data_IF_369989034724
#
_entry.id   IF_369989034724
#
_cell.length_a   1.000
_cell.length_b   1.000
_cell.length_c   1.000
_cell.angle_alpha   90.00
_cell.angle_beta   90.00
_cell.angle_gamma   90.00
#
_symmetry.space_group_name_H-M   'P 1'
#
loop_
_entity.id
_entity.type
_entity.pdbx_description
1 polymer ?
#
# COMPACT_ATOMS: atom_id res chain seq x y z
N UNK A 1 15.21 -48.15 5.26
CA UNK A 1 14.45 -47.47 6.56
C UNK A 1 14.80 -48.37 7.78
N UNK A 2 14.60 -50.06 7.98
CA UNK A 2 14.66 -50.53 9.10
C UNK A 2 16.53 -50.32 9.43
N UNK A 3 17.49 -50.22 8.44
CA UNK A 3 18.65 -50.45 9.06
C UNK A 3 19.33 -49.02 9.69
N UNK A 4 18.15 -47.95 9.77
CA UNK A 4 19.04 -46.36 10.17
C UNK A 4 18.26 -46.20 11.67
N UNK A 5 17.29 -46.91 12.25
CA UNK A 5 16.77 -46.66 13.25
C UNK A 5 16.95 -48.21 13.90
N UNK A 6 17.17 -48.15 14.82
CA UNK A 6 17.18 -49.77 15.79
C UNK A 6 16.21 -49.71 16.56
N UNK A 7 15.12 -48.73 16.91
CA UNK A 7 13.77 -48.99 17.70
C UNK A 7 12.81 -48.21 16.50
N UNK A 8 11.56 -48.45 16.72
CA UNK A 8 10.63 -47.94 15.57
C UNK A 8 10.69 -46.47 16.09
N UNK A 9 10.52 -45.52 15.24
CA UNK A 9 10.30 -43.99 15.05
C UNK A 9 9.33 -43.88 16.23
N UNK A 10 9.11 -42.98 17.15
CA UNK A 10 7.98 -42.33 18.11
C UNK A 10 6.90 -41.36 17.49
N UNK A 11 5.72 -41.55 17.07
CA UNK A 11 5.42 -40.82 16.71
C UNK A 11 4.71 -39.98 17.34
N UNK A 12 4.80 -38.79 17.20
CA UNK A 12 4.51 -37.76 18.85
C UNK A 12 2.92 -36.98 17.63
N UNK A 13 1.70 -37.01 18.24
CA UNK A 13 0.86 -36.01 17.09
C UNK A 13 1.29 -34.75 17.87
N UNK A 14 0.71 -33.33 17.47
CA UNK A 14 0.93 -32.24 17.33
C UNK A 14 0.13 -31.80 18.71
N UNK A 15 -0.16 -31.12 19.53
CA UNK A 15 -1.18 -30.81 20.32
C UNK A 15 -1.66 -29.62 19.09
N UNK A 16 -3.62 -29.75 19.29
CA UNK A 16 -3.89 -28.47 19.14
C UNK A 16 -3.69 -27.16 19.80
N UNK A 17 -3.44 -26.25 18.57
CA UNK A 17 -2.91 -25.16 18.85
C UNK A 17 -4.12 -24.32 20.14
N UNK A 18 -3.84 -24.00 21.17
CA UNK A 18 -4.71 -23.25 21.98
C UNK A 18 -4.98 -21.89 21.96
N UNK A 19 -5.99 -21.18 22.10
CA UNK A 19 -6.32 -19.90 22.10
C UNK A 19 -5.43 -18.79 22.31
N UNK A 20 -4.55 -18.74 23.36
CA UNK A 20 -3.18 -18.18 24.09
C UNK A 20 -2.51 -18.48 23.33
N UNK A 21 -2.23 -19.47 22.00
CA UNK A 21 -0.71 -19.81 21.35
C UNK A 21 -1.99 -18.77 19.81
N UNK A 22 -2.91 -18.75 19.74
CA UNK A 22 -3.07 -18.03 18.25
C UNK A 22 -2.97 -16.66 18.66
N UNK A 23 -3.72 -15.96 20.05
CA UNK A 23 -3.90 -14.23 19.99
C UNK A 23 -2.06 -14.48 20.46
N UNK A 24 -1.45 -14.65 20.65
CA UNK A 24 0.01 -14.22 21.45
C UNK A 24 0.87 -14.02 19.85
N UNK A 25 0.87 -15.05 19.29
CA UNK A 25 1.49 -14.80 17.57
C UNK A 25 1.01 -14.16 16.64
N UNK A 26 -0.56 -14.01 16.81
CA UNK A 26 -1.81 -13.38 15.34
C UNK A 26 -1.24 -11.87 15.75
N UNK A 27 -2.03 -11.36 16.88
CA UNK A 27 -2.10 -9.80 17.31
C UNK A 27 -1.35 -8.68 17.44
N UNK A 28 0.01 -9.45 18.28
CA UNK A 28 0.63 -8.09 18.30
C UNK A 28 1.65 -7.93 17.66
N UNK A 29 2.12 -8.14 16.36
CA UNK A 29 2.89 -8.19 15.21
C UNK A 29 2.04 -6.83 14.02
N UNK A 30 1.03 -7.13 13.95
CA UNK A 30 0.63 -6.11 13.32
C UNK A 30 0.35 -4.74 14.60
N UNK A 31 -0.05 -4.31 15.01
CA UNK A 31 -0.66 -3.37 15.85
C UNK A 31 0.77 -2.25 16.31
N UNK A 32 2.02 -2.82 16.60
CA UNK A 32 2.89 -2.08 16.81
C UNK A 32 3.83 -1.11 15.26
N UNK A 33 3.34 -1.49 14.18
CA UNK A 33 3.99 -1.62 13.05
C UNK A 33 2.74 -0.19 12.47
N UNK A 34 2.39 0.75 12.84
CA UNK A 34 1.28 1.84 12.13
C UNK A 34 2.50 2.64 11.49
N UNK A 35 2.25 1.75 9.45
CA UNK A 35 2.95 2.72 9.13
C UNK A 35 2.31 4.05 8.70
N UNK A 36 3.01 5.10 8.90
CA UNK A 36 2.93 6.31 8.40
C UNK A 36 1.61 6.84 7.72
N UNK A 37 0.97 7.41 8.25
CA UNK A 37 -0.38 7.94 7.00
C UNK A 37 0.40 8.68 5.49
N UNK A 38 0.76 7.87 4.34
CA UNK A 38 1.45 8.37 3.20
C UNK A 38 0.68 7.67 2.16
N UNK A 39 0.56 8.02 1.61
CA UNK A 39 0.39 7.62 -0.02
C UNK A 39 2.06 7.19 -0.77
N UNK A 40 2.04 6.08 -1.58
CA UNK A 40 3.38 5.87 -1.90
C UNK A 40 3.28 4.19 -2.97
N UNK A 41 4.54 4.38 -3.55
CA UNK A 41 4.46 3.04 -4.43
C UNK A 41 4.27 1.70 -3.85
N UNK A 42 3.89 0.74 -4.18
CA UNK A 42 3.54 -0.36 -3.41
C UNK A 42 4.77 -1.60 -3.38
N UNK A 43 6.09 -0.82 -3.99
CA UNK A 43 7.16 -1.68 -4.28
C UNK A 43 7.49 -2.83 -4.94
N UNK A 44 5.79 -3.36 -5.85
CA UNK A 44 6.52 -4.17 -7.21
C UNK A 44 6.87 -3.91 -7.99
N UNK A 45 7.37 -4.71 -8.49
CA UNK A 45 8.43 -5.09 -9.64
C UNK A 45 8.01 -5.02 -10.80
N UNK A 46 6.59 -5.20 -11.30
CA UNK A 46 6.04 -4.99 -12.39
C UNK A 46 4.58 -3.96 -12.29
N UNK A 47 4.19 -3.25 -11.25
CA UNK A 47 3.54 -2.32 -10.86
C UNK A 47 3.51 -1.08 -12.10
N UNK A 48 2.82 -0.88 -12.95
CA UNK A 48 2.46 0.51 -13.89
C UNK A 48 2.40 1.72 -13.05
N UNK A 49 1.54 1.45 -12.13
CA UNK A 49 1.19 2.86 -11.44
C UNK A 49 2.58 3.39 -10.46
N UNK A 50 3.06 2.30 -10.02
CA UNK A 50 4.66 2.67 -9.14
C UNK A 50 5.24 3.89 -9.47
N UNK A 51 5.69 3.89 -11.11
CA UNK A 51 6.98 4.90 -11.42
C UNK A 51 6.05 6.21 -11.47
N UNK A 52 4.99 6.44 -11.13
CA UNK A 52 3.67 7.74 -11.36
C UNK A 52 3.54 8.20 -10.25
N UNK A 53 3.76 7.22 -9.48
CA UNK A 53 3.15 7.38 -7.78
C UNK A 53 4.31 8.06 -6.57
N UNK A 54 3.72 9.46 -6.40
CA UNK A 54 4.63 10.18 -5.15
C UNK A 54 4.54 9.92 -3.90
N UNK A 55 5.41 9.81 -3.30
CA UNK A 55 5.90 9.82 -1.85
C UNK A 55 5.07 11.63 -1.12
N UNK A 56 3.73 11.12 -0.94
CA UNK A 56 3.29 12.51 -0.12
C UNK A 56 2.24 12.21 0.87
N UNK A 57 2.87 12.64 1.93
CA UNK A 57 1.42 12.84 3.43
C UNK A 57 0.20 13.91 3.36
N UNK A 58 0.25 14.89 2.06
CA UNK A 58 -0.55 16.18 1.64
C UNK A 58 -0.77 16.39 0.17
N UNK A 59 -1.45 16.68 0.05
CA UNK A 59 -1.86 16.78 -1.36
C UNK A 59 -2.52 18.61 -1.55
N UNK A 60 -2.04 19.00 -2.07
CA UNK A 60 -2.57 20.40 -2.60
C UNK A 60 -3.76 20.59 -3.46
N UNK A 61 -4.64 21.38 -3.81
CA UNK A 61 -6.27 21.35 -4.73
C UNK A 61 -5.20 22.46 -5.62
N UNK A 62 -6.36 22.41 -6.67
CA UNK A 62 -5.86 23.88 -7.46
C UNK A 62 -6.17 25.45 -7.25
N UNK A 63 -6.99 24.98 -5.68
CA UNK A 63 -7.80 26.26 -5.00
C UNK A 63 -6.33 26.69 -3.59
N UNK A 64 -5.26 25.95 -3.99
CA UNK A 64 -3.85 25.96 -2.41
C UNK A 64 -4.72 25.21 -1.60
N UNK A 65 -5.67 24.69 -1.09
CA UNK A 65 -5.77 24.00 0.01
C UNK A 65 -5.38 22.58 0.01
N UNK A 66 -4.61 22.16 1.41
CA UNK A 66 -3.66 21.09 1.93
C UNK A 66 -4.74 20.00 2.29
N UNK A 67 -4.80 19.37 1.86
CA UNK A 67 -5.54 17.81 2.51
C UNK A 67 -4.34 16.87 2.64
N UNK A 68 -4.79 16.25 4.12
CA UNK A 68 -3.54 15.09 4.59
C UNK A 68 -4.24 13.96 4.47
N UNK A 69 -3.68 12.81 4.04
CA UNK A 69 -4.06 11.35 3.37
C UNK A 69 -3.86 10.85 4.94
N UNK A 70 -5.41 10.40 5.43
CA UNK A 70 -5.75 10.10 6.12
C UNK A 70 -5.04 8.54 6.51
N UNK A 71 -4.69 7.95 5.85
CA UNK A 71 -4.17 6.21 5.86
C UNK A 71 -3.24 6.10 4.96
N UNK A 72 -2.41 4.82 5.54
CA UNK A 72 -1.70 4.36 4.83
C UNK A 72 -2.03 3.76 2.95
N UNK A 73 -1.69 4.79 2.03
CA UNK A 73 -2.24 4.55 0.15
C UNK A 73 -0.95 4.02 -0.64
N UNK A 74 -1.08 2.78 -1.10
CA UNK A 74 -0.44 2.26 -2.14
C UNK A 74 -1.05 1.71 -3.34
N UNK A 75 -0.45 1.65 -4.25
CA UNK A 75 -0.98 1.03 -5.73
C UNK A 75 -1.67 -0.05 -5.70
N UNK A 76 -2.28 -0.60 -4.37
CA UNK A 76 -3.15 -1.69 -4.54
C UNK A 76 -4.48 -1.64 -3.47
N UNK A 77 -4.24 -0.80 -2.65
CA UNK A 77 -5.23 0.10 -2.02
C UNK A 77 -6.35 -0.14 -2.18
N UNK A 78 -7.96 -0.41 -2.37
CA UNK A 78 -9.09 -0.19 -2.29
C UNK A 78 -9.65 0.68 -2.58
N UNK A 79 -10.41 1.18 -3.38
CA UNK A 79 -11.14 2.96 -3.35
C UNK A 79 -10.43 3.77 -2.90
N UNK A 80 -9.49 3.85 -4.17
CA UNK A 80 -8.45 4.95 -3.48
C UNK A 80 -8.82 6.05 -5.28
N UNK A 81 -8.92 7.60 -4.53
CA UNK A 81 -9.23 8.61 -5.64
C UNK A 81 -7.56 8.92 -6.29
N UNK A 82 -7.33 8.98 -7.38
CA UNK A 82 -5.98 9.51 -8.01
C UNK A 82 -5.81 10.98 -8.42
N UNK A 83 -5.46 11.75 -7.59
CA UNK A 83 -4.68 13.35 -7.99
C UNK A 83 -3.62 13.30 -9.02
N UNK A 84 -3.83 13.25 -10.84
CA UNK A 84 -2.58 13.32 -11.47
C UNK A 84 -2.47 15.08 -11.90
N UNK A 85 -1.44 15.42 -10.94
CA UNK A 85 -1.12 16.27 -11.30
C UNK A 85 0.05 16.65 -12.53
N UNK A 86 0.44 17.45 -13.94
CA UNK A 86 1.31 18.11 -14.46
C UNK A 86 2.40 19.17 -14.12
N UNK A 87 3.30 18.62 -13.58
CA UNK A 87 4.78 19.21 -13.46
C UNK A 87 4.48 20.69 -14.12
N UNK A 88 4.16 20.66 -15.73
CA UNK A 88 4.54 21.94 -16.50
C UNK A 88 3.06 23.09 -16.16
N UNK A 89 1.63 22.08 -16.13
CA UNK A 89 0.85 23.03 -15.84
C UNK A 89 0.40 23.41 -14.28
N UNK A 90 1.17 22.90 -13.27
CA UNK A 90 0.73 22.84 -11.69
C UNK A 90 -0.89 22.89 -11.65
N UNK A 91 -1.23 22.16 -12.36
CA UNK A 91 -3.03 21.72 -12.72
C UNK A 91 -3.35 20.46 -12.55
N UNK A 92 -4.09 19.92 -12.19
CA UNK A 92 -4.97 18.14 -11.76
C UNK A 92 -5.13 18.11 -13.05
N UNK A 93 -4.69 17.08 -14.09
CA UNK A 93 -5.03 16.96 -15.60
C UNK A 93 -6.49 15.76 -16.10
N UNK A 94 -7.31 16.79 -16.40
CA UNK A 94 -8.74 16.47 -16.87
C UNK A 94 -8.08 16.26 -18.42
N UNK A 95 -9.12 15.50 -18.78
CA UNK A 95 -8.63 14.50 -20.00
C UNK A 95 -8.76 15.76 -21.30
N UNK A 96 -7.86 16.94 -21.63
CA UNK A 96 -8.03 17.59 -22.79
C UNK A 96 -7.44 17.22 -24.02
N UNK A 97 -7.76 17.30 -25.18
CA UNK A 97 -7.38 16.37 -26.05
C UNK A 97 -6.26 17.45 -27.07
N UNK A 98 -6.05 19.06 -26.56
CA UNK A 98 -5.46 19.84 -27.33
C UNK A 98 -3.90 20.00 -27.11
N UNK A 99 -3.54 19.13 -26.26
CA UNK A 99 -2.20 19.12 -25.68
C UNK A 99 -1.72 17.96 -25.44
N UNK A 100 -0.45 17.03 -26.34
CA UNK A 100 0.26 15.85 -25.81
C UNK A 100 1.16 16.74 -24.78
N UNK A 101 0.70 16.41 -23.60
CA UNK A 101 1.69 16.45 -22.66
C UNK A 101 2.83 15.32 -22.29
N UNK A 102 4.25 15.34 -22.33
CA UNK A 102 4.72 13.74 -22.26
C UNK A 102 4.25 13.12 -20.48
N UNK A 103 4.56 12.13 -20.79
CA UNK A 103 3.84 11.02 -19.87
C UNK A 103 5.13 11.20 -18.61
N UNK A 104 5.91 11.70 -18.56
CA UNK A 104 6.98 11.84 -17.65
C UNK A 104 7.01 12.93 -16.77
N UNK A 105 5.81 13.83 -17.14
CA UNK A 105 5.44 15.21 -16.23
C UNK A 105 4.42 14.77 -15.59
N UNK A 106 3.78 13.35 -15.33
CA UNK A 106 2.97 13.32 -14.55
C UNK A 106 3.53 12.82 -13.01
N UNK A 107 2.72 13.54 -12.34
CA UNK A 107 2.77 12.91 -10.35
C UNK A 107 1.08 12.75 -9.78
N UNK A 108 1.81 11.44 -9.66
CA UNK A 108 -0.13 11.32 -8.86
C UNK A 108 0.12 10.70 -7.21
N UNK A 109 -0.59 11.17 -6.62
CA UNK A 109 -1.23 11.20 -5.41
C UNK A 109 -2.54 10.23 -5.23
N UNK A 110 -2.22 9.60 -4.31
CA UNK A 110 -3.53 8.56 -4.13
C UNK A 110 -4.46 8.46 -2.88
N UNK A 111 -5.19 9.24 -2.57
CA UNK A 111 -6.25 9.27 -1.37
C UNK A 111 -7.44 8.36 -1.52
N UNK A 112 -7.66 8.34 0.18
CA UNK A 112 -9.02 7.63 0.31
C UNK A 112 -10.21 8.63 0.57
N UNK A 113 -11.05 8.54 -0.26
CA UNK A 113 -12.29 9.36 0.12
C UNK A 113 -13.36 8.87 1.07
N UNK A 114 -13.25 9.21 2.67
CA UNK A 114 -13.97 8.72 3.34
C UNK A 114 -14.66 10.21 3.50
N UNK A 115 -16.21 9.77 2.89
CA UNK A 115 -17.30 10.81 2.90
C UNK A 115 -17.51 10.95 4.38
N UNK A 116 -17.70 12.24 4.84
CA UNK A 116 -18.27 12.36 6.17
C UNK A 116 -19.51 12.10 6.21
#
# INVERSE_FOLDING_TARGET
>A
MKEVFSEPPLVAFRRDCNLQDILVHKIHNRMFFRKPNMSGPCGAQRCAICPYMMKAEYFTDTSDRKYSVRNNVDCKSSNVVYAVNCRRCRSVCGRDRRNSVPATSFESVAYSHTAQ
#
